data_IF_285542001681
#
_entry.id   IF_285542001681
#
_cell.length_a   1.000
_cell.length_b   1.000
_cell.length_c   1.000
_cell.angle_alpha   90.00
_cell.angle_beta   90.00
_cell.angle_gamma   90.00
#
_symmetry.space_group_name_H-M   'P 1'
#
loop_
_entity.id
_entity.type
_entity.pdbx_description
1 polymer ?
#
# COMPACT_ATOMS: atom_id res chain seq x y z
N UNK A 1 -16.21 17.38 27.68
CA UNK A 1 -16.47 16.21 26.75
C UNK A 1 -15.92 16.11 25.61
N UNK A 2 -14.43 15.38 25.24
CA UNK A 2 -13.69 15.82 24.63
C UNK A 2 -13.30 14.34 24.19
N UNK A 3 -14.10 13.42 23.90
CA UNK A 3 -13.72 12.11 23.98
C UNK A 3 -14.45 11.52 22.38
N UNK A 4 -15.57 12.02 21.68
CA UNK A 4 -16.31 11.75 20.51
C UNK A 4 -16.20 11.97 19.10
N UNK A 5 -15.29 12.22 19.16
CA UNK A 5 -14.39 13.26 17.56
C UNK A 5 -13.35 12.01 17.47
N UNK A 6 -12.51 11.36 18.32
CA UNK A 6 -11.49 10.40 17.82
C UNK A 6 -11.75 9.39 17.27
N UNK A 7 -12.68 8.70 16.37
CA UNK A 7 -12.70 7.35 16.46
C UNK A 7 -13.13 7.40 15.24
N UNK A 8 -12.91 8.88 14.04
CA UNK A 8 -12.83 8.26 13.00
C UNK A 8 -12.02 6.60 12.67
N UNK A 9 -13.08 5.86 12.15
CA UNK A 9 -12.09 4.45 12.00
C UNK A 9 -10.48 5.04 11.06
N UNK A 10 -9.92 4.18 11.49
CA UNK A 10 -8.27 4.62 10.76
C UNK A 10 -8.55 4.30 9.21
N UNK A 11 -8.36 5.12 8.10
CA UNK A 11 -9.10 4.73 6.73
C UNK A 11 -7.79 3.92 6.31
N UNK A 12 -6.88 3.98 6.48
CA UNK A 12 -6.05 2.62 6.06
C UNK A 12 -5.76 1.77 7.32
N UNK A 13 -5.76 1.56 8.43
CA UNK A 13 -6.33 -0.11 9.29
C UNK A 13 -7.51 -0.60 8.42
N UNK A 14 -8.48 0.53 8.15
CA UNK A 14 -9.60 -0.20 7.22
C UNK A 14 -9.37 -0.58 5.73
N UNK A 15 -9.00 -0.08 5.10
CA UNK A 15 -8.48 -0.36 3.90
C UNK A 15 -7.59 -1.31 3.73
N UNK A 16 -6.31 -1.67 4.29
CA UNK A 16 -5.64 -2.69 4.27
C UNK A 16 -6.38 -4.01 5.18
N UNK A 17 -7.26 -4.16 6.24
CA UNK A 17 -7.95 -4.96 6.42
C UNK A 17 -8.80 -5.47 5.69
N UNK A 18 -9.15 -4.59 4.24
CA UNK A 18 -10.26 -5.00 3.41
C UNK A 18 -9.79 -5.39 2.24
N UNK A 19 -7.96 -5.71 2.02
CA UNK A 19 -7.00 -5.87 1.01
C UNK A 19 -7.12 -7.64 0.99
N UNK A 20 -7.24 -8.17 0.37
CA UNK A 20 -6.99 -9.38 0.02
C UNK A 20 -5.22 -9.93 0.57
N UNK A 21 -5.19 -10.86 0.91
CA UNK A 21 -3.56 -11.34 1.67
C UNK A 21 -2.75 -10.65 0.57
N UNK A 22 -2.68 -11.19 -0.57
CA UNK A 22 -1.87 -11.21 -1.81
C UNK A 22 -1.50 -9.33 -1.96
N UNK A 23 -2.48 -9.13 -2.09
CA UNK A 23 -2.22 -7.86 -2.70
C UNK A 23 -1.89 -6.95 -1.40
N UNK A 24 -2.17 -7.15 0.09
CA UNK A 24 -1.20 -6.68 1.31
C UNK A 24 -0.20 -7.54 1.56
N UNK A 25 0.27 -8.13 0.84
CA UNK A 25 1.91 -8.98 0.59
C UNK A 25 2.55 -8.21 -0.31
N UNK A 26 2.00 -7.72 -1.35
CA UNK A 26 3.20 -6.76 -2.14
C UNK A 26 3.24 -5.17 -1.88
N UNK A 27 2.33 -4.36 -0.96
CA UNK A 27 2.30 -3.46 -0.20
C UNK A 27 3.58 -3.71 0.94
N UNK A 28 3.24 -4.64 1.74
CA UNK A 28 4.91 -4.99 2.63
C UNK A 28 5.60 -5.07 2.19
N UNK A 29 5.83 -5.67 0.52
CA UNK A 29 7.04 -6.05 0.00
C UNK A 29 7.71 -4.31 -0.67
N UNK A 30 6.90 -3.37 -1.02
CA UNK A 30 7.09 -2.12 -1.47
C UNK A 30 7.87 -1.54 -0.13
N UNK A 31 7.39 -1.92 1.07
CA UNK A 31 7.63 -1.15 2.13
C UNK A 31 8.78 -1.86 2.90
N UNK A 32 9.73 -3.06 2.09
CA UNK A 32 10.66 -3.03 2.69
C UNK A 32 10.50 -3.85 3.52
N UNK A 33 8.97 -4.83 4.01
CA UNK A 33 9.33 -5.67 5.00
C UNK A 33 9.12 -6.91 4.76
N UNK A 34 10.16 -7.91 5.88
CA UNK A 34 10.85 -9.08 5.55
C UNK A 34 9.36 -9.78 5.51
N UNK A 35 9.36 -10.99 4.74
CA UNK A 35 7.84 -11.75 4.86
C UNK A 35 7.71 -12.66 5.90
N UNK A 36 8.35 -12.77 6.61
CA UNK A 36 7.33 -13.36 8.40
C UNK A 36 6.50 -12.48 8.70
N UNK A 37 6.31 -10.93 8.59
CA UNK A 37 5.55 -9.74 8.31
C UNK A 37 4.50 -9.87 7.65
N UNK A 38 4.45 -10.61 6.87
CA UNK A 38 3.48 -10.80 5.79
C UNK A 38 1.86 -11.25 6.03
N UNK A 39 2.27 -12.27 7.21
CA UNK A 39 1.70 -12.87 8.08
C UNK A 39 0.64 -11.99 8.83
N UNK A 40 0.85 -10.99 9.54
CA UNK A 40 0.64 -10.15 10.14
C UNK A 40 -0.53 -9.46 9.41
N UNK A 41 -1.28 -8.42 10.41
CA UNK A 41 -2.66 -7.82 9.87
C UNK A 41 -1.51 -6.13 9.85
N UNK A 42 -2.48 -5.28 9.31
CA UNK A 42 -1.62 -4.16 9.76
C UNK A 42 -1.25 -3.61 11.06
N UNK A 43 -3.09 -3.30 11.80
CA UNK A 43 -2.54 -3.31 13.20
C UNK A 43 -2.30 -4.28 14.45
N UNK A 44 -1.36 -5.24 13.57
CA UNK A 44 -0.40 -5.89 14.52
C UNK A 44 1.32 -5.59 14.22
N UNK A 45 1.55 -5.11 13.02
CA UNK A 45 2.87 -4.49 13.02
C UNK A 45 3.34 -3.28 13.87
N UNK A 46 4.45 -3.37 14.26
CA UNK A 46 5.04 -2.18 14.95
C UNK A 46 4.99 -0.87 14.64
N UNK A 47 4.70 0.07 15.30
CA UNK A 47 4.88 1.90 15.06
C UNK A 47 5.70 1.83 13.04
N UNK A 48 6.98 1.51 13.13
CA UNK A 48 7.81 1.83 12.54
C UNK A 48 7.18 1.13 11.17
N UNK A 49 6.88 -0.18 11.14
CA UNK A 49 6.59 -0.93 9.69
C UNK A 49 5.19 -0.03 9.52
N UNK A 50 4.26 -0.01 10.19
CA UNK A 50 3.09 0.87 9.62
C UNK A 50 3.22 2.29 9.04
N UNK A 51 4.45 2.62 9.85
CA UNK A 51 4.78 4.20 8.69
C UNK A 51 5.50 3.49 7.91
N UNK A 52 6.63 2.95 7.30
CA UNK A 52 6.85 2.13 6.29
C UNK A 52 5.46 1.85 5.37
N UNK A 53 4.73 1.08 5.59
CA UNK A 53 3.90 0.89 4.72
C UNK A 53 2.81 2.26 4.28
N UNK A 54 2.63 2.67 5.26
CA UNK A 54 2.09 4.30 4.63
C UNK A 54 2.71 5.22 3.95
N UNK A 55 4.57 5.05 3.62
CA UNK A 55 5.16 5.91 3.24
C UNK A 55 5.15 4.99 1.83
N UNK A 56 5.16 3.84 1.52
CA UNK A 56 5.41 3.07 0.32
C UNK A 56 3.76 3.36 -0.55
N UNK A 57 2.90 3.45 0.11
CA UNK A 57 1.50 3.51 -0.21
C UNK A 57 1.03 4.64 -0.79
N UNK A 58 2.05 6.27 -0.48
CA UNK A 58 2.35 7.02 -1.14
C UNK A 58 3.27 7.40 -2.03
N UNK A 59 4.18 6.91 -2.02
CA UNK A 59 4.73 6.51 -2.91
C UNK A 59 4.23 6.20 -4.41
N UNK A 60 3.54 4.82 -4.06
CA UNK A 60 3.27 4.06 -5.34
C UNK A 60 2.06 4.86 -5.90
N UNK A 61 1.46 5.88 -4.83
CA UNK A 61 0.55 6.26 -5.35
C UNK A 61 0.59 7.48 -6.59
N UNK A 62 1.90 8.19 -5.74
CA UNK A 62 2.25 9.50 -6.68
C UNK A 62 3.43 8.66 -8.08
N UNK A 63 3.97 7.63 -7.92
CA UNK A 63 4.24 6.87 -9.28
C UNK A 63 3.17 6.98 -10.00
N UNK A 64 1.78 6.54 -10.04
CA UNK A 64 0.42 6.06 -10.75
C UNK A 64 0.22 7.14 -11.17
N UNK A 65 0.05 8.33 -10.60
CA UNK A 65 -0.13 9.64 -11.36
C UNK A 65 0.85 10.29 -11.76
N UNK A 66 2.44 9.80 -11.63
CA UNK A 66 3.26 10.13 -13.00
C UNK A 66 3.05 9.36 -14.41
N UNK A 67 2.43 8.74 -14.66
CA UNK A 67 2.50 7.83 -15.74
C UNK A 67 1.51 8.75 -16.97
N UNK A 68 2.11 8.85 -18.35
CA UNK A 68 1.46 9.58 -19.05
C UNK A 68 0.01 9.07 -19.30
N UNK A 69 -0.91 9.53 -19.22
CA UNK A 69 -2.43 9.69 -19.56
C UNK A 69 -3.09 9.27 -21.07
N UNK A 70 -1.83 9.45 -21.59
CA UNK A 70 -1.72 8.94 -23.30
C UNK A 70 -1.51 7.56 -23.42
N UNK A 71 -0.80 6.75 -22.56
CA UNK A 71 -1.05 5.22 -22.34
C UNK A 71 -1.70 4.27 -22.45
N UNK A 72 -2.14 3.64 -23.39
CA UNK A 72 -3.45 3.06 -23.61
C UNK A 72 -2.62 1.17 -22.95
N UNK A 73 -3.51 0.21 -22.80
CA UNK A 73 -3.27 -0.59 -22.43
C UNK A 73 -2.31 -1.40 -23.24
N UNK A 74 -1.83 -1.20 -24.93
CA UNK A 74 -1.06 -1.56 -26.03
C UNK A 74 0.30 -1.21 -25.33
N UNK A 75 0.14 -0.14 -24.69
CA UNK A 75 1.89 0.49 -24.81
C UNK A 75 2.10 -0.33 -23.18
N UNK A 76 1.35 -0.74 -22.57
CA UNK A 76 2.06 -1.20 -21.54
C UNK A 76 2.81 -3.31 -21.82
N UNK A 77 2.78 -3.22 -23.18
CA UNK A 77 3.71 -4.37 -23.60
C UNK A 77 4.90 -3.94 -23.75
N UNK A 78 5.91 -3.51 -23.22
CA UNK A 78 7.36 -3.26 -23.66
C UNK A 78 7.69 -4.78 -24.42
N UNK A 79 7.35 -4.14 -25.47
CA UNK A 79 8.39 -5.32 -26.71
C UNK A 79 9.81 -4.71 -26.36
N UNK A 80 10.56 -5.98 -25.45
CA UNK A 80 11.71 -6.22 -25.25
C UNK A 80 12.42 -6.78 -26.89
N UNK A 81 12.63 -5.84 -27.75
CA UNK A 81 13.34 -6.04 -28.98
C UNK A 81 15.03 -6.51 -28.17
N UNK A 82 15.99 -6.88 -28.59
CA UNK A 82 17.27 -7.62 -28.13
C UNK A 82 18.34 -6.52 -28.68
#
# INVERSE_FOLDING_TARGET
MLNKALKGKNRVTAFLSGVSFRHRGLIYFTAGLHRDKHKLKFHELEKADRLAVIKAMRELAELTASFPKELSDADAVINQDP
#
